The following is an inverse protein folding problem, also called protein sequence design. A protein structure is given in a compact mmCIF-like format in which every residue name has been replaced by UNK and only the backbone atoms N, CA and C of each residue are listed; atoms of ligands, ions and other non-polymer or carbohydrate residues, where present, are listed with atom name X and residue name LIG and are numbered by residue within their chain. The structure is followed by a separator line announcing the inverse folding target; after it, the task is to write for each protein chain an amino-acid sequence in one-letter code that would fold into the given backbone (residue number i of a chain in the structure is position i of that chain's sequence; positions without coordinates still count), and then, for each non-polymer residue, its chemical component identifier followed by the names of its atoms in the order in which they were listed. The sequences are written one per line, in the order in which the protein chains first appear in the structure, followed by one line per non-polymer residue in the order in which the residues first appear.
data_IF_594099247673
#
_entry.id   IF_594099247673
#
_cell.length_a   1.000
_cell.length_b   1.000
_cell.length_c   1.000
_cell.angle_alpha   90.00
_cell.angle_beta   90.00
_cell.angle_gamma   90.00
#
_symmetry.space_group_name_H-M   'P 1'
#
loop_
_entity.id
_entity.type
_entity.pdbx_description
1 polymer ?
#
# COMPACT_ATOMS: atom_id res chain seq x y z
N UNK A 1 18.99 25.53 -1.03
CA UNK A 1 18.62 24.08 -0.90
C UNK A 1 17.12 24.09 -2.06
N UNK A 2 17.12 23.83 -3.00
CA UNK A 2 15.53 23.98 -3.46
C UNK A 2 14.92 22.60 -3.13
N UNK A 3 13.68 22.98 -2.61
CA UNK A 3 12.70 21.61 -1.79
C UNK A 3 11.63 21.38 -2.72
N UNK A 4 11.16 20.52 -4.00
CA UNK A 4 10.49 19.64 -4.35
C UNK A 4 9.81 20.82 -5.20
N UNK A 5 10.11 21.46 -6.19
CA UNK A 5 9.30 22.57 -6.65
C UNK A 5 8.98 22.30 -8.11
N UNK A 6 9.75 21.11 -8.75
CA UNK A 6 9.14 21.08 -10.20
C UNK A 6 8.16 19.18 -10.20
N UNK A 7 8.24 18.50 -8.98
CA UNK A 7 6.92 17.34 -8.98
C UNK A 7 7.25 16.67 -7.21
N UNK A 8 5.89 16.97 -6.99
CA UNK A 8 5.37 16.68 -5.46
C UNK A 8 5.55 15.04 -5.83
N UNK A 9 6.11 14.45 -4.89
CA UNK A 9 6.53 12.70 -5.15
C UNK A 9 6.13 11.96 -3.92
N UNK A 10 5.24 11.16 -3.94
CA UNK A 10 4.75 10.14 -2.57
C UNK A 10 4.18 8.94 -3.02
N UNK A 11 4.50 8.32 -2.58
CA UNK A 11 5.15 8.19 -1.20
C UNK A 11 6.98 8.13 -1.06
N UNK A 12 7.43 9.29 -0.48
CA UNK A 12 9.26 9.12 -0.27
C UNK A 12 10.05 7.80 0.04
N UNK A 13 9.22 7.05 1.21
CA UNK A 13 9.19 6.07 1.08
C UNK A 13 9.13 4.75 0.88
N UNK A 14 9.07 3.78 -0.04
CA UNK A 14 9.01 3.04 -0.86
C UNK A 14 8.97 1.34 -0.10
N UNK A 15 7.75 0.99 0.47
CA UNK A 15 7.69 -0.20 1.42
C UNK A 15 6.99 -1.14 0.75
N UNK A 16 8.13 -2.13 0.73
CA UNK A 16 7.60 -3.66 0.29
C UNK A 16 7.48 -4.61 1.41
N UNK A 17 6.83 -4.99 1.60
CA UNK A 17 5.80 -6.25 2.25
C UNK A 17 7.12 -7.84 1.90
N UNK A 18 8.02 -8.02 2.35
CA UNK A 18 9.37 -8.71 2.24
C UNK A 18 8.78 -10.30 1.80
N UNK A 19 8.43 -10.92 0.79
CA UNK A 19 7.93 -11.89 0.46
C UNK A 19 9.09 -13.10 -0.53
N UNK A 20 9.69 -14.45 0.36
CA UNK A 20 10.32 -15.24 -0.50
C UNK A 20 9.81 -15.83 -1.87
N UNK A 21 10.30 -15.44 -2.78
CA UNK A 21 9.89 -16.01 -4.18
C UNK A 21 8.57 -15.28 -4.69
N UNK A 22 8.66 -14.28 -4.48
CA UNK A 22 7.27 -13.15 -4.56
C UNK A 22 7.59 -12.16 -5.39
N UNK A 23 7.21 -11.52 -6.56
CA UNK A 23 7.16 -10.25 -7.09
C UNK A 23 6.01 -9.17 -6.27
N UNK A 24 6.91 -8.15 -5.90
CA UNK A 24 6.02 -7.23 -5.05
C UNK A 24 6.33 -5.64 -5.85
N UNK A 25 4.98 -5.47 -6.31
CA UNK A 25 4.66 -3.80 -6.70
C UNK A 25 4.54 -2.76 -5.76
N UNK A 26 4.87 -1.76 -5.63
CA UNK A 26 4.77 -0.15 -4.94
C UNK A 26 4.50 0.55 -6.68
N UNK A 27 3.40 1.59 -5.77
CA UNK A 27 3.41 2.55 -6.72
C UNK A 27 3.68 3.94 -6.08
N UNK A 28 4.25 4.72 -6.94
CA UNK A 28 4.73 6.07 -6.76
C UNK A 28 3.95 6.82 -7.46
N UNK A 29 3.49 7.77 -6.90
CA UNK A 29 2.66 9.08 -7.44
C UNK A 29 3.87 10.15 -7.62
N UNK A 30 3.69 10.97 -9.47
CA UNK A 30 4.37 12.14 -9.48
C UNK A 30 3.58 12.94 -9.55
N UNK A 31 2.92 13.72 -8.73
CA UNK A 31 2.24 15.03 -9.26
C UNK A 31 3.26 16.10 -9.75
N UNK A 32 2.86 16.98 -10.89
CA UNK A 32 3.37 18.19 -11.31
C UNK A 32 2.13 19.30 -11.00
N UNK A 33 2.79 20.34 -9.91
CA UNK A 33 2.12 21.62 -9.77
C UNK A 33 2.31 22.69 -10.41
N UNK A 34 3.10 22.79 -11.50
CA UNK A 34 3.01 23.51 -12.52
C UNK A 34 2.85 23.58 -13.82
N UNK A 35 2.63 24.79 -14.61
CA UNK A 35 2.66 24.80 -15.74
C UNK A 35 2.97 24.39 -17.01
N UNK A 36 4.16 24.18 -16.44
CA UNK A 36 5.37 23.44 -17.46
C UNK A 36 5.48 22.03 -17.57
N UNK A 37 5.74 21.54 -18.75
CA UNK A 37 5.87 19.89 -19.35
C UNK A 37 7.51 19.81 -18.18
N UNK A 38 7.02 18.32 -17.42
CA UNK A 38 8.42 17.65 -16.60
C UNK A 38 8.76 16.42 -17.05
N UNK A 39 9.88 16.70 -17.60
CA UNK A 39 10.71 14.91 -18.07
C UNK A 39 11.14 14.86 -16.23
N UNK A 40 11.11 13.18 -16.31
CA UNK A 40 11.66 12.66 -15.88
C UNK A 40 12.54 11.17 -15.62
N UNK A 41 13.14 10.91 -14.97
CA UNK A 41 14.20 9.93 -15.15
C UNK A 41 14.44 9.10 -13.45
N UNK A 42 13.85 8.18 -13.37
CA UNK A 42 14.31 6.92 -11.99
C UNK A 42 15.59 6.26 -12.57
N UNK A 43 16.44 6.51 -11.37
CA UNK A 43 17.77 5.71 -11.12
C UNK A 43 17.78 4.54 -10.01
N UNK A 44 18.01 3.47 -9.77
CA UNK A 44 18.50 2.86 -8.55
C UNK A 44 19.41 2.11 -8.63
N UNK A 45 19.91 1.78 -7.36
CA UNK A 45 21.32 1.45 -7.20
C UNK A 45 21.32 -0.27 -7.31
N UNK A 46 20.27 -0.63 -7.85
CA UNK A 46 20.30 -2.38 -7.92
C UNK A 46 19.20 -2.34 -8.68
N UNK A 47 19.77 -1.95 -10.20
CA UNK A 47 18.98 -2.28 -11.45
C UNK A 47 18.44 -3.90 -11.37
N UNK A 48 19.11 -5.04 -11.35
CA UNK A 48 19.11 -6.56 -11.60
C UNK A 48 17.28 -6.97 -10.94
N UNK A 49 17.40 -6.12 -9.04
CA UNK A 49 16.16 -6.27 -8.60
C UNK A 49 15.10 -5.88 -8.64
N UNK A 50 15.27 -4.68 -9.15
CA UNK A 50 13.94 -4.16 -9.35
C UNK A 50 13.67 -3.47 -10.39
N UNK A 51 12.48 -3.48 -11.58
CA UNK A 51 11.93 -3.09 -12.30
C UNK A 51 11.05 -1.81 -11.87
N UNK A 52 11.00 -0.74 -12.76
CA UNK A 52 10.49 0.42 -12.71
C UNK A 52 9.44 0.68 -14.05
N UNK A 53 8.61 0.85 -14.07
CA UNK A 53 7.60 1.33 -15.26
C UNK A 53 6.78 2.31 -15.00
N UNK A 54 6.80 3.51 -15.52
CA UNK A 54 8.12 3.76 -16.45
C UNK A 54 9.10 4.05 -15.88
N UNK A 55 10.60 3.97 -16.85
CA UNK A 55 11.68 4.61 -16.24
C UNK A 55 11.91 5.68 -16.17
N UNK A 56 11.49 5.93 -17.55
CA UNK A 56 11.64 7.97 -17.92
C UNK A 56 10.00 8.08 -18.72
N UNK A 57 9.78 9.41 -18.31
CA UNK A 57 8.49 10.03 -19.12
C UNK A 57 8.18 11.17 -19.15
N UNK A 58 7.13 12.18 -19.41
CA UNK A 58 7.02 13.36 -18.94
C UNK A 58 5.75 13.77 -18.26
N UNK A 59 5.56 14.21 -17.32
CA UNK A 59 4.47 14.61 -16.73
C UNK A 59 3.64 15.91 -17.24
N UNK A 60 2.58 15.57 -17.61
CA UNK A 60 1.66 16.88 -18.00
C UNK A 60 1.83 17.94 -17.53
N UNK A 61 1.42 19.33 -17.36
CA UNK A 61 1.24 20.57 -16.77
C UNK A 61 0.08 20.24 -15.49
N UNK A 62 0.22 20.84 -14.25
CA UNK A 62 -1.25 20.23 -13.43
C UNK A 62 -1.75 18.71 -13.47
N UNK A 63 -0.63 17.92 -13.84
CA UNK A 63 -1.01 16.26 -14.05
C UNK A 63 -0.73 15.39 -12.90
N UNK A 64 -0.89 14.25 -12.88
CA UNK A 64 0.02 12.96 -12.30
C UNK A 64 -0.12 12.03 -12.83
N UNK A 65 1.06 11.43 -12.78
CA UNK A 65 1.51 10.34 -13.53
C UNK A 65 1.78 9.37 -12.67
N UNK A 66 1.43 7.84 -12.65
CA UNK A 66 2.01 6.84 -11.42
C UNK A 66 3.22 6.17 -12.46
N UNK A 67 4.10 5.59 -11.64
CA UNK A 67 5.50 4.78 -11.63
C UNK A 67 5.27 3.72 -10.74
N UNK A 68 5.12 2.48 -11.06
CA UNK A 68 5.31 1.28 -10.48
C UNK A 68 6.63 0.97 -10.68
N UNK A 69 7.30 0.49 -8.97
CA UNK A 69 8.07 -0.54 -8.99
C UNK A 69 8.36 -1.52 -8.33
N UNK A 70 8.23 -3.01 -9.35
CA UNK A 70 8.26 -3.85 -8.89
C UNK A 70 9.63 -4.45 -8.51
N UNK A 71 9.65 -4.78 -7.23
CA UNK A 71 10.80 -5.67 -6.99
C UNK A 71 10.60 -7.10 -7.25
N UNK A 72 11.73 -7.71 -7.55
CA UNK A 72 11.72 -8.80 -8.55
C UNK A 72 11.70 -10.32 -7.63
N UNK A 73 11.88 -11.68 -7.63
CA UNK A 73 11.87 -12.13 -6.49
C UNK A 73 12.73 -12.57 -5.99
N UNK A 74 12.64 -12.80 -4.73
CA UNK A 74 14.05 -13.23 -4.09
C UNK A 74 14.05 -14.74 -3.45
N UNK A 75 15.40 -15.11 -3.87
CA UNK A 75 15.54 -16.52 -3.51
C UNK A 75 15.63 -16.58 -2.05
N UNK A 76 16.42 -16.00 -1.46
CA UNK A 76 16.79 -15.76 0.09
C UNK A 76 16.79 -14.36 0.55
N UNK A 77 16.39 -14.31 1.78
CA UNK A 77 15.90 -13.60 2.74
C UNK A 77 17.26 -12.54 3.03
N UNK A 78 17.53 -11.41 2.95
CA UNK A 78 19.07 -10.33 3.29
C UNK A 78 18.78 -10.53 4.66
N UNK A 79 20.38 -10.84 5.21
CA UNK A 79 20.37 -10.89 6.64
C UNK A 79 19.76 -9.88 7.51
N UNK A 80 18.87 -9.92 8.41
CA UNK A 80 18.83 -8.57 9.23
C UNK A 80 17.28 -7.98 8.54
N UNK A 81 16.94 -8.52 7.53
CA UNK A 81 15.59 -7.55 6.73
C UNK A 81 16.43 -6.61 6.04
N UNK A 82 17.82 -5.89 6.33
CA UNK A 82 18.31 -4.78 6.36
C UNK A 82 18.27 -3.93 4.61
N UNK A 83 16.93 -3.19 4.35
CA UNK A 83 17.38 -3.03 2.82
C UNK A 83 18.27 -1.81 2.66
N UNK A 84 19.12 -1.57 1.91
CA UNK A 84 20.49 0.06 2.11
C UNK A 84 19.87 -0.10 0.37
N UNK A 85 18.92 -0.60 -0.92
CA UNK A 85 19.15 0.30 -1.77
C UNK A 85 17.93 1.41 -2.08
N UNK A 86 18.53 2.03 -3.10
CA UNK A 86 18.16 3.80 -3.24
C UNK A 86 17.47 3.78 -4.24
N UNK A 87 16.14 4.69 -4.46
CA UNK A 87 15.93 4.93 -5.80
C UNK A 87 16.40 6.53 -5.76
N UNK A 88 16.86 7.20 -7.16
CA UNK A 88 17.13 8.81 -7.46
C UNK A 88 16.04 8.76 -8.42
N UNK A 89 15.27 10.20 -7.60
CA UNK A 89 14.16 10.47 -9.29
C UNK A 89 14.92 11.67 -9.77
N UNK A 90 15.30 12.00 -10.56
CA UNK A 90 15.64 12.90 -11.51
C UNK A 90 14.37 13.73 -12.30
N UNK A 91 14.09 15.30 -12.10
CA UNK A 91 12.62 15.53 -12.92
C UNK A 91 14.22 17.15 -13.60
N UNK A 92 13.10 17.42 -15.11
CA UNK A 92 13.59 18.64 -15.39
C UNK A 92 12.56 19.08 -16.08
N UNK A 93 12.75 20.54 -16.29
CA UNK A 93 11.30 21.16 -16.88
C UNK A 93 11.98 21.16 -18.45
N UNK A 94 10.95 20.87 -19.13
CA UNK A 94 11.02 20.87 -20.72
C UNK A 94 9.78 21.68 -21.53
N UNK A 95 10.78 21.61 -22.91
CA UNK A 95 9.11 22.37 -23.61
C UNK A 95 8.42 21.29 -24.05
N UNK A 96 7.39 22.00 -24.82
CA UNK A 96 6.54 21.22 -25.45
C UNK A 96 5.94 20.35 -26.49
N UNK A 97 6.28 18.98 -26.46
CA UNK A 97 6.73 18.38 -27.98
C UNK A 97 7.38 17.38 -27.50
N UNK A 98 8.42 17.55 -26.34
CA UNK A 98 8.72 16.87 -26.04
C UNK A 98 8.07 15.09 -25.31
N UNK A 99 8.56 13.80 -26.16
CA UNK A 99 7.92 12.43 -25.69
C UNK A 99 8.98 11.73 -25.21
N UNK A 100 8.81 10.69 -24.38
CA UNK A 100 9.48 9.61 -23.88
C UNK A 100 10.60 9.01 -24.76
N UNK A 101 10.36 9.23 -26.05
CA UNK A 101 11.72 8.98 -26.46
C UNK A 101 12.45 10.16 -26.95
N UNK A 102 12.57 11.33 -26.22
CA UNK A 102 13.33 12.50 -26.85
C UNK A 102 14.45 12.37 -25.64
N UNK A 103 13.80 11.94 -24.75
CA UNK A 103 14.07 11.61 -22.89
C UNK A 103 15.84 11.33 -22.90
N UNK A 104 16.64 11.91 -23.93
CA UNK A 104 18.35 11.93 -23.49
C UNK A 104 18.69 11.97 -22.25
N UNK A 105 20.20 11.17 -21.77
CA UNK A 105 20.87 11.72 -20.74
C UNK A 105 21.33 13.43 -20.87
N UNK A 106 21.06 13.77 -21.73
CA UNK A 106 21.64 15.09 -21.62
C UNK A 106 20.94 15.96 -21.18
N UNK A 107 19.47 16.20 -21.18
CA UNK A 107 18.35 16.58 -20.59
C UNK A 107 18.77 16.85 -19.20
N UNK A 108 19.01 15.80 -18.39
CA UNK A 108 19.52 15.31 -16.84
C UNK A 108 21.15 16.01 -16.45
N UNK A 109 21.80 16.20 -17.58
CA UNK A 109 22.74 17.02 -16.85
C UNK A 109 22.99 18.29 -16.53
N UNK A 110 23.04 18.77 -15.35
CA UNK A 110 23.54 19.66 -14.99
C UNK A 110 24.65 20.56 -15.36
N UNK A 111 25.22 20.56 -15.90
CA UNK A 111 26.42 20.80 -16.54
C UNK A 111 25.96 21.76 -17.79
N UNK A 112 25.05 21.23 -18.50
CA UNK A 112 24.68 21.96 -19.78
C UNK A 112 23.39 23.22 -19.53
N UNK A 113 23.37 23.63 -17.84
CA UNK A 113 22.97 24.44 -17.88
C UNK A 113 21.14 24.29 -16.99
N UNK A 114 20.81 23.00 -17.25
CA UNK A 114 19.74 22.38 -16.97
C UNK A 114 19.37 22.63 -15.61
N UNK A 115 18.25 22.65 -15.06
CA UNK A 115 17.64 23.03 -13.61
C UNK A 115 17.38 21.71 -13.15
N UNK A 116 18.07 20.47 -12.98
CA UNK A 116 17.86 19.35 -12.37
C UNK A 116 17.83 18.98 -11.22
N UNK A 117 16.42 18.70 -10.88
CA UNK A 117 15.74 18.58 -9.41
C UNK A 117 15.82 17.20 -9.12
N UNK A 118 16.25 16.72 -8.15
CA UNK A 118 16.59 15.37 -7.32
C UNK A 118 16.10 14.52 -6.07
N UNK A 119 15.49 13.93 -6.26
CA UNK A 119 14.87 13.19 -5.04
C UNK A 119 14.84 11.75 -4.81
N UNK A 120 15.54 11.67 -3.64
CA UNK A 120 16.00 10.53 -3.13
C UNK A 120 14.75 9.60 -2.29
N UNK A 121 14.91 8.58 -2.99
CA UNK A 121 13.19 7.49 -1.91
C UNK A 121 14.56 6.51 -1.32
N UNK A 122 13.48 6.30 -0.49
CA UNK A 122 14.56 5.07 0.38
C UNK A 122 13.40 4.09 0.37
N UNK A 123 13.86 2.89 0.63
CA UNK A 123 13.75 1.43 0.36
C UNK A 123 13.13 0.49 1.90
N UNK A 124 12.12 0.41 1.61
CA UNK A 124 11.93 -0.11 3.25
C UNK A 124 11.20 -1.69 3.30
N UNK A 125 12.22 -2.54 4.05
CA UNK A 125 11.41 -3.95 4.00
C UNK A 125 10.33 -4.00 5.08
N UNK A 126 9.17 -3.91 4.81
CA UNK A 126 7.55 -4.78 6.19
C UNK A 126 8.56 -5.77 5.48
N UNK A 127 8.79 -6.43 7.36
CA UNK A 127 8.59 -8.06 7.58
C UNK A 127 6.74 -8.60 7.65
N UNK A 128 6.56 -9.30 7.19
CA UNK A 128 4.94 -9.73 7.24
C UNK A 128 4.27 -9.60 8.56
N UNK A 129 3.05 -9.08 8.60
CA UNK A 129 2.25 -8.85 9.97
C UNK A 129 2.47 -10.10 10.76
N UNK A 130 3.00 -9.92 11.96
CA UNK A 130 2.91 -11.65 13.08
C UNK A 130 1.36 -11.29 13.03
N UNK A 131 1.32 -12.18 13.23
CA UNK A 131 -0.21 -12.62 14.28
C UNK A 131 -0.94 -12.16 15.15
N UNK A 132 -1.63 -11.59 16.02
CA UNK A 132 -2.28 -11.25 17.20
C UNK A 132 -1.85 -12.03 17.80
N UNK A 133 -0.93 -12.21 19.00
CA UNK A 133 -0.59 -12.89 20.11
C UNK A 133 -2.31 -13.33 21.12
N UNK A 134 -2.48 -15.06 21.12
CA UNK A 134 -3.70 -14.84 21.94
C UNK A 134 -3.56 -13.87 23.29
N UNK A 135 -4.63 -13.04 23.25
CA UNK A 135 -4.99 -11.64 24.68
C UNK A 135 -5.85 -13.19 25.11
N UNK A 136 -5.26 -13.44 26.55
CA UNK A 136 -5.90 -13.95 27.38
C UNK A 136 -7.17 -13.09 27.65
N UNK A 137 -8.57 -13.56 26.97
CA UNK A 137 -9.84 -13.10 27.36
C UNK A 137 -9.81 -13.33 29.14
N UNK A 138 -9.74 -12.25 29.98
CA UNK A 138 -9.97 -12.58 31.14
C UNK A 138 -11.23 -13.00 31.67
N UNK A 139 -11.78 -13.87 32.19
CA UNK A 139 -13.02 -13.94 32.36
C UNK A 139 -14.01 -13.32 33.81
N UNK A 140 -14.14 -12.07 33.43
CA UNK A 140 -14.71 -11.27 34.55
C UNK A 140 -16.44 -11.49 34.71
N UNK A 141 -16.28 -12.84 35.21
CA UNK A 141 -17.71 -13.24 35.75
C UNK A 141 -17.54 -12.31 37.18
N UNK A 142 -18.58 -11.42 37.81
CA UNK A 142 -18.44 -11.13 38.72
C UNK A 142 -19.69 -12.04 39.67
N UNK A 143 -19.23 -11.88 41.10
CA UNK A 143 -20.35 -12.65 41.91
C UNK A 143 -19.27 -11.90 43.47
N UNK A 144 -20.43 -11.32 43.99
CA UNK A 144 -20.39 -10.84 45.66
C UNK A 144 -21.31 -12.00 46.05
N UNK A 145 -21.56 -12.06 47.45
CA UNK A 145 -21.61 -13.55 48.61
C UNK A 145 -22.53 -13.74 48.76
N UNK A 146 -22.29 -14.81 49.32
CA UNK A 146 -22.53 -15.93 50.81
C UNK A 146 -23.00 -17.21 50.49
N UNK A 147 -22.83 -18.28 51.73
CA UNK A 147 -23.50 -19.12 51.92
C UNK A 147 -22.47 -20.59 52.27
N UNK A 148 -21.70 -20.49 53.49
CA UNK A 148 -21.49 -21.50 54.26
C UNK A 148 -21.21 -22.53 54.08
N UNK A 149 -20.01 -23.72 54.64
CA UNK A 149 -19.94 -24.86 55.16
C UNK A 149 -20.64 -26.35 55.10
N UNK A 150 -19.93 -27.23 54.56
CA UNK A 150 -19.02 -27.91 55.50
C UNK A 150 -18.24 -28.93 54.69
N UNK A 151 -17.16 -29.02 54.12
CA UNK A 151 -15.84 -30.27 55.37
C UNK A 151 -16.00 -31.63 54.85
N UNK A 152 -14.71 -32.15 54.14
CA UNK A 152 -14.15 -32.88 54.89
C UNK A 152 -13.18 -33.45 53.71
N UNK A 153 -11.41 -33.42 54.06
CA UNK A 153 -10.76 -34.57 53.84
C UNK A 153 -9.38 -33.94 52.34
N UNK A 154 -8.33 -33.49 52.91
CA UNK A 154 -7.34 -33.78 51.75
C UNK A 154 -6.25 -34.51 52.56
N UNK A 155 -5.74 -35.77 52.34
CA UNK A 155 -4.27 -35.39 51.56
C UNK A 155 -3.79 -36.94 50.68
N UNK A 156 -2.76 -37.03 49.92
CA UNK A 156 -2.10 -36.15 48.98
C UNK A 156 -1.90 -36.62 47.68
N UNK A 157 -1.68 -35.81 46.25
CA UNK A 157 -1.39 -36.35 45.44
C UNK A 157 0.06 -35.47 44.82
N UNK A 158 0.96 -35.52 45.58
CA UNK A 158 2.19 -34.75 45.40
C UNK A 158 3.66 -35.77 44.86
N UNK A 159 2.60 -36.51 43.47
CA UNK A 159 3.53 -36.90 42.24
C UNK A 159 3.51 -36.53 41.15
N UNK A 160 2.97 -35.44 41.13
CA UNK A 160 2.59 -34.88 39.52
C UNK A 160 2.48 -33.37 38.83
N UNK A 161 3.40 -32.43 40.39
CA UNK A 161 3.90 -31.36 40.26
C UNK A 161 5.25 -31.13 40.26
N UNK A 162 6.12 -32.02 40.20
CA UNK A 162 7.19 -31.83 40.06
C UNK A 162 8.21 -32.18 38.69
N UNK A 163 7.00 -32.83 37.80
CA UNK A 163 7.60 -32.83 36.13
C UNK A 163 7.48 -31.54 35.75
N UNK A 164 6.08 -30.73 35.66
CA UNK A 164 5.63 -29.64 35.14
C UNK A 164 6.69 -28.00 35.67
N UNK A 165 7.57 -28.31 36.09
CA UNK A 165 8.35 -27.28 36.83
C UNK A 165 9.87 -27.29 35.96
N UNK A 166 10.31 -28.80 35.50
CA UNK A 166 11.42 -29.05 34.37
C UNK A 166 11.25 -28.52 33.36
N UNK A 167 9.95 -28.05 32.76
CA UNK A 167 10.20 -27.67 30.80
C UNK A 167 10.30 -26.32 31.49
N UNK A 168 10.07 -25.44 32.36
CA UNK A 168 10.25 -24.06 32.08
C UNK A 168 11.66 -23.18 32.34
N UNK A 169 12.63 -23.77 32.28
CA UNK A 169 13.48 -23.41 32.27
C UNK A 169 14.41 -23.92 31.00
N UNK A 170 14.10 -23.98 29.68
CA UNK A 170 14.44 -24.20 28.23
C UNK A 170 14.02 -24.13 27.53
N UNK A 171 13.82 -22.44 27.28
CA UNK A 171 13.04 -22.45 25.81
C UNK A 171 13.37 -20.90 25.19
N UNK A 172 14.29 -20.67 25.37
CA UNK A 172 14.91 -20.06 24.46
C UNK A 172 15.57 -20.30 23.53
N UNK A 173 14.91 -19.56 21.81
CA UNK A 173 15.35 -20.37 20.75
C UNK A 173 14.85 -22.29 20.51
N UNK A 174 13.77 -22.52 20.30
CA UNK A 174 13.97 -23.93 19.67
C UNK A 174 12.07 -23.81 18.68
N UNK A 175 13.07 -24.08 17.11
CA UNK A 175 12.07 -24.38 16.32
C UNK A 175 10.59 -24.53 16.22
N UNK A 176 10.04 -23.79 15.90
CA UNK A 176 8.62 -24.21 15.41
C UNK A 176 8.71 -25.17 14.74
N UNK A 177 7.99 -26.47 14.84
CA UNK A 177 7.84 -27.19 13.40
C UNK A 177 7.10 -26.56 12.55
N UNK A 178 7.30 -27.15 11.06
CA UNK A 178 6.60 -26.82 9.64
C UNK A 178 5.59 -26.94 9.85
N UNK A 179 4.98 -27.56 10.55
CA UNK A 179 3.64 -27.87 10.50
C UNK A 179 2.72 -26.75 11.27
N UNK A 180 2.92 -26.43 12.37
CA UNK A 180 2.27 -24.71 13.22
C UNK A 180 2.54 -23.84 12.25
N UNK A 181 3.62 -23.38 11.72
CA UNK A 181 3.87 -22.72 10.45
C UNK A 181 3.14 -22.54 8.98
N UNK A 182 2.79 -24.35 9.03
CA UNK A 182 1.51 -24.18 7.71
C UNK A 182 0.12 -24.00 8.21
N UNK A 183 -0.49 -24.73 9.24
CA UNK A 183 -1.33 -23.94 9.51
C UNK A 183 -1.97 -22.87 9.58
N UNK A 184 -0.75 -21.86 10.18
CA UNK A 184 -0.89 -20.71 10.60
C UNK A 184 -0.71 -19.84 9.27
N UNK A 185 0.11 -20.47 8.43
CA UNK A 185 -0.37 -19.55 6.83
C UNK A 185 -1.94 -19.72 6.22
N UNK A 186 -2.35 -20.91 6.36
CA UNK A 186 -3.46 -21.72 5.47
C UNK A 186 -4.39 -20.54 6.60
N UNK A 187 -4.51 -20.68 7.51
CA UNK A 187 -5.41 -19.56 8.18
C UNK A 187 -5.34 -18.53 7.98
N UNK A 188 -4.10 -17.72 7.47
CA UNK A 188 -4.01 -16.46 7.15
C UNK A 188 -4.25 -16.00 5.66
N UNK A 189 -4.53 -16.99 4.39
CA UNK A 189 -4.78 -17.31 3.24
C UNK A 189 -6.47 -17.32 3.46
N UNK A 190 -6.95 -17.89 4.16
CA UNK A 190 -8.53 -17.95 4.11
C UNK A 190 -8.85 -16.91 4.73
N UNK A 191 -7.96 -16.12 5.42
CA UNK A 191 -8.78 -14.86 5.85
C UNK A 191 -8.58 -14.15 5.17
N UNK A 192 -7.46 -13.66 4.10
CA UNK A 192 -7.13 -12.85 3.04
C UNK A 192 -7.87 -12.99 2.21
N UNK A 193 -8.71 -14.00 1.51
CA UNK A 193 -9.40 -14.29 0.53
C UNK A 193 -11.06 -13.84 1.35
N UNK A 194 -11.36 -13.99 2.20
CA UNK A 194 -12.58 -14.02 2.74
C UNK A 194 -12.75 -12.43 2.98
N UNK A 195 -12.05 -11.62 3.19
CA UNK A 195 -11.57 -9.64 3.64
C UNK A 195 -11.64 -9.36 1.73
N UNK A 196 -11.00 -10.40 0.88
CA UNK A 196 -11.17 -9.66 -0.62
C UNK A 196 -12.36 -10.01 -1.16
N UNK A 197 -12.91 -11.25 -0.75
CA UNK A 197 -14.68 -11.07 -1.23
C UNK A 197 -15.44 -10.12 -0.72
N UNK A 198 -14.99 -10.02 1.15
CA UNK A 198 -15.86 -9.11 1.27
C UNK A 198 -15.45 -7.46 0.34
N UNK A 199 -14.25 -7.22 -0.06
CA UNK A 199 -14.38 -5.93 -0.67
C UNK A 199 -14.79 -5.88 -1.90
N UNK A 200 -14.63 -7.06 -2.54
CA UNK A 200 -15.25 -7.27 -4.11
C UNK A 200 -16.36 -6.86 -4.24
N UNK A 201 -17.71 -7.46 -2.81
CA UNK A 201 -18.52 -7.30 -2.81
C UNK A 201 -19.33 -5.83 -2.61
N UNK A 202 -18.47 -5.01 -1.69
CA UNK A 202 -18.58 -3.72 -1.28
C UNK A 202 -18.24 -2.69 -2.70
N UNK A 203 -17.15 -3.14 -3.68
CA UNK A 203 -16.80 -2.19 -4.61
C UNK A 203 -17.91 -2.53 -6.07
N UNK A 204 -18.77 -4.42 -5.92
CA UNK A 204 -19.92 -4.52 -6.93
C UNK A 204 -20.68 -3.34 -6.37
N UNK A 205 -21.34 -3.39 -5.34
CA UNK A 205 -22.24 -2.32 -5.05
C UNK A 205 -22.17 -0.63 -5.36
N UNK A 206 -20.88 -0.04 -4.46
CA UNK A 206 -20.84 1.02 -4.70
C UNK A 206 -20.58 1.49 -6.69
N UNK A 207 -20.17 0.32 -7.08
CA UNK A 207 -20.29 0.55 -8.49
C UNK A 207 -21.80 0.91 -9.44
N UNK A 208 -22.64 -0.36 -8.79
CA UNK A 208 -24.33 -0.16 -9.00
C UNK A 208 -24.59 1.16 -8.77
N UNK A 209 -24.27 1.64 -7.54
CA UNK A 209 -24.90 2.75 -7.24
C UNK A 209 -24.09 4.01 -8.08
N UNK A 210 -22.77 3.90 -8.57
CA UNK A 210 -22.26 4.82 -9.19
C UNK A 210 -23.30 5.34 -10.72
N UNK A 211 -23.30 3.41 -11.30
CA UNK A 211 -24.15 3.88 -12.30
C UNK A 211 -25.40 4.21 -12.50
N UNK A 212 -26.31 3.85 -11.23
CA UNK A 212 -27.64 4.79 -11.00
C UNK A 212 -27.64 5.91 -10.94
N UNK A 213 -26.36 6.47 -10.13
CA UNK A 213 -26.64 7.63 -9.92
C UNK A 213 -26.05 8.28 -11.72
N UNK A 214 -25.12 8.11 -12.16
CA UNK A 214 -24.84 8.41 -13.85
C UNK A 214 -26.23 8.24 -14.71
N UNK A 215 -26.81 7.35 -14.28
CA UNK A 215 -28.76 7.25 -15.28
C UNK A 215 -29.34 8.32 -14.95
N UNK A 216 -29.26 8.57 -13.36
CA UNK A 216 -30.03 9.54 -13.41
C UNK A 216 -29.71 10.83 -13.50
N UNK A 217 -28.83 10.99 -13.66
CA UNK A 217 -28.03 12.20 -14.27
C UNK A 217 -27.96 12.88 -15.71
N UNK A 218 -28.00 11.62 -16.41
CA UNK A 218 -28.31 12.45 -17.86
C UNK A 218 -30.07 11.89 -17.84
N UNK A 219 -30.58 11.73 -17.38
CA UNK A 219 -32.19 12.04 -17.32
C UNK A 219 -32.10 13.38 -17.26
N UNK A 220 -31.81 13.70 -15.77
CA UNK A 220 -31.91 15.03 -15.18
C UNK A 220 -31.21 16.14 -16.18
N UNK A 221 -29.83 15.47 -17.07
CA UNK A 221 -29.47 16.48 -18.11
C UNK A 221 -30.44 16.55 -19.19
N UNK A 222 -31.38 15.23 -19.63
CA UNK A 222 -31.83 15.41 -20.94
C UNK A 222 -33.53 16.49 -20.28
N UNK A 223 -33.30 16.32 -19.24
CA UNK A 223 -35.00 16.50 -19.03
C UNK A 223 -34.83 18.43 -18.80
N UNK A 224 -33.41 19.00 -18.45
CA UNK A 224 -33.17 19.97 -18.45
C UNK A 224 -32.75 20.68 -19.43
N UNK A 225 -32.26 20.06 -20.80
CA UNK A 225 -32.34 20.20 -22.71
C UNK A 225 -33.35 20.53 -22.64
N UNK A 226 -34.24 19.51 -23.07
CA UNK A 226 -35.82 19.85 -22.92
C UNK A 226 -36.83 21.00 -22.57
N UNK A 227 -36.23 21.07 -20.90
CA UNK A 227 -37.03 22.21 -20.31
C UNK A 227 -36.06 23.55 -20.92
N UNK A 228 -35.31 23.41 -21.13
CA UNK A 228 -34.44 25.32 -21.76
C UNK A 228 -34.78 24.98 -23.46
N UNK A 229 -35.44 24.01 -24.24
CA UNK A 229 -35.80 24.55 -25.42
C UNK A 229 -37.01 24.65 -25.47
N UNK A 230 -37.71 24.20 -24.40
CA UNK A 230 -39.10 24.48 -24.28
C UNK A 230 -39.59 26.22 -23.97
N UNK A 231 -38.74 26.28 -22.85
CA UNK A 231 -38.43 27.77 -22.76
C UNK A 231 -38.36 29.19 -23.74
N UNK A 232 -37.24 28.39 -24.76
CA UNK A 232 -36.95 29.08 -25.55
C UNK A 232 -37.65 29.51 -26.68
N UNK A 233 -38.63 28.28 -26.73
CA UNK A 233 -39.75 28.10 -27.59
C UNK A 233 -41.12 29.27 -27.57
N UNK A 234 -41.33 29.34 -26.20
CA UNK A 234 -42.45 29.91 -25.13
C UNK A 234 -42.01 31.60 -25.47
N UNK A 235 -40.08 31.74 -25.60
CA UNK A 235 -40.17 33.53 -25.75
C UNK A 235 -40.11 33.73 -27.12
N UNK A 236 -41.48 33.84 -28.06
CA UNK A 236 -41.65 34.81 -28.84
C UNK A 236 -42.38 36.03 -29.35
N UNK A 237 -43.21 36.35 -27.31
CA UNK A 237 -44.64 36.85 -27.74
C UNK A 237 -43.68 38.20 -26.10
N UNK A 238 -42.94 38.80 -26.76
CA UNK A 238 -42.96 39.87 -25.49
C UNK A 238 -41.78 41.02 -26.68
N UNK A 239 -42.67 41.75 -27.64
CA UNK A 239 -42.37 42.60 -28.64
C UNK A 239 -44.05 43.52 -28.06
#
# INVERSE_FOLDING_TARGET
MSRGDLLSIHPLELKFPFALRKQISCSLQLSNKTDNYVAFKVKTTNPKKYCVRPNAGVVLPRSTSDVIVTMQAQKEAPPDMNCRDKFLLQSVKVNDGITAKDITSELFNKEAGHVVEECKLKVVYLSPPQPPSPVHEGSEEGSSPRGSVSDNGHVNAAEFSTAAKAFNEQLEAQDLSPEVNFVFFICCVIQTRTHIMKLTEEKKSALQQCNKIRHELVRGIDCGLIACRVVKFLDPLIC
#
